data_IF_062449515941
#
_entry.id   IF_062449515941
#
_cell.length_a   1.000
_cell.length_b   1.000
_cell.length_c   1.000
_cell.angle_alpha   90.00
_cell.angle_beta   90.00
_cell.angle_gamma   90.00
#
_symmetry.space_group_name_H-M   'P 1'
#
loop_
_entity.id
_entity.type
_entity.pdbx_description
1 polymer ?
#
# COMPACT_ATOMS: atom_id res chain seq x y z
N UNK A 1 3.58 -24.61 -7.49
CA UNK A 1 2.68 -23.56 -7.30
C UNK A 1 3.26 -22.53 -6.47
N UNK A 2 3.39 -21.38 -7.06
CA UNK A 2 3.93 -20.24 -6.44
C UNK A 2 2.71 -19.26 -6.12
N UNK A 3 2.35 -18.87 -4.70
CA UNK A 3 1.61 -18.04 -4.39
C UNK A 3 2.30 -16.21 -4.01
N UNK A 4 1.07 -15.55 -4.42
CA UNK A 4 1.34 -14.10 -4.14
C UNK A 4 0.44 -13.97 -3.18
N UNK A 5 1.04 -13.59 -2.17
CA UNK A 5 0.24 -12.95 -0.89
C UNK A 5 0.48 -11.10 -0.63
N UNK A 6 -0.43 -10.55 -0.74
CA UNK A 6 -0.94 -9.37 -0.11
C UNK A 6 -0.85 -8.79 1.39
N UNK A 7 -0.44 -7.73 1.90
CA UNK A 7 -0.58 -7.48 3.49
C UNK A 7 -2.53 -7.76 3.41
N UNK A 8 -2.85 -7.58 3.38
CA UNK A 8 -4.86 -8.15 3.63
C UNK A 8 -4.51 -9.61 3.63
N UNK A 9 -3.67 -10.80 2.59
CA UNK A 9 -3.90 -11.80 2.66
C UNK A 9 -3.64 -12.27 4.50
N UNK A 10 -2.38 -11.59 4.67
CA UNK A 10 -1.61 -11.74 6.00
C UNK A 10 -2.39 -11.70 6.85
N UNK A 11 -3.79 -10.02 7.27
CA UNK A 11 -4.49 -9.97 7.93
C UNK A 11 -5.53 -11.06 8.21
N UNK A 12 -5.80 -11.46 6.66
CA UNK A 12 -7.10 -12.63 6.77
C UNK A 12 -6.90 -13.46 7.10
N UNK A 13 -5.32 -14.01 7.25
CA UNK A 13 -4.89 -15.18 7.66
C UNK A 13 -4.93 -14.77 9.13
N UNK A 14 -4.24 -14.21 9.84
CA UNK A 14 -4.52 -13.63 11.67
C UNK A 14 -5.53 -13.85 11.79
N UNK A 15 -6.39 -13.14 11.17
CA UNK A 15 -7.87 -13.06 11.74
C UNK A 15 -8.83 -14.62 11.53
N UNK A 16 -9.14 -15.26 10.31
CA UNK A 16 -9.26 -16.83 10.06
C UNK A 16 -8.67 -17.53 8.85
N UNK A 17 -7.95 -18.15 9.57
CA UNK A 17 -6.96 -19.17 8.46
C UNK A 17 -7.68 -20.16 7.89
N UNK A 18 -8.67 -20.36 8.23
CA UNK A 18 -9.70 -21.36 7.50
C UNK A 18 -10.55 -20.39 5.99
N UNK A 19 -10.69 -19.08 6.17
CA UNK A 19 -10.93 -18.09 5.28
C UNK A 19 -9.92 -17.79 4.31
N UNK A 20 -8.74 -17.41 4.67
CA UNK A 20 -7.37 -17.87 3.99
C UNK A 20 -7.34 -18.73 2.99
N UNK A 21 -7.49 -19.81 3.58
CA UNK A 21 -7.04 -20.88 2.75
C UNK A 21 -8.44 -20.71 1.48
N UNK A 22 -9.75 -20.69 2.05
CA UNK A 22 -10.84 -20.93 1.39
C UNK A 22 -10.66 -19.69 -0.39
N UNK A 23 -10.09 -18.29 0.63
CA UNK A 23 -9.70 -17.33 -0.52
C UNK A 23 -8.38 -17.69 -1.54
N UNK A 24 -7.26 -18.00 -0.84
CA UNK A 24 -5.92 -18.01 -1.62
C UNK A 24 -6.14 -19.59 -2.15
N UNK A 25 -6.06 -20.79 -1.80
CA UNK A 25 -6.55 -22.09 -2.36
C UNK A 25 -7.73 -22.26 -3.24
N UNK A 26 -8.86 -22.34 -3.06
CA UNK A 26 -9.99 -22.18 -3.26
C UNK A 26 -10.72 -21.33 -4.05
N UNK A 27 -10.25 -20.34 -4.06
CA UNK A 27 -10.81 -19.08 -4.74
C UNK A 27 -12.24 -18.64 -4.35
N UNK A 28 -12.55 -18.88 -3.02
CA UNK A 28 -13.61 -18.37 -2.45
C UNK A 28 -13.25 -17.40 -1.44
N UNK A 29 -14.12 -16.15 -2.01
CA UNK A 29 -13.57 -14.95 -0.99
C UNK A 29 -14.65 -14.52 0.13
N UNK A 30 -14.39 -13.94 1.19
CA UNK A 30 -15.48 -13.86 2.61
C UNK A 30 -16.58 -12.86 1.49
N UNK A 31 -17.78 -12.89 1.70
CA UNK A 31 -18.38 -11.86 1.69
C UNK A 31 -18.48 -10.63 2.08
N UNK A 32 -18.57 -9.61 1.41
CA UNK A 32 -18.20 -8.31 1.72
C UNK A 32 -19.58 -7.32 1.53
N UNK A 33 -19.30 -6.72 3.06
CA UNK A 33 -20.27 -5.73 3.12
C UNK A 33 -20.05 -4.54 2.20
N UNK A 34 -21.30 -3.55 2.22
CA UNK A 34 -21.10 -2.15 1.47
C UNK A 34 -19.87 -1.46 2.11
N UNK A 35 -19.35 -1.24 1.37
CA UNK A 35 -18.10 -0.27 1.53
C UNK A 35 -18.71 0.93 1.40
N UNK A 36 -18.78 2.08 2.36
CA UNK A 36 -19.23 3.43 2.23
C UNK A 36 -17.96 4.26 1.07
N UNK A 37 -18.87 4.88 0.05
CA UNK A 37 -18.77 5.29 -0.85
C UNK A 37 -17.65 6.60 -0.55
N UNK A 38 -17.88 6.82 0.81
CA UNK A 38 -17.18 8.93 1.28
C UNK A 38 -15.57 8.41 1.52
N UNK A 39 -15.00 6.62 1.93
CA UNK A 39 -13.70 6.23 1.98
C UNK A 39 -13.12 6.32 1.13
N UNK A 40 -13.99 5.65 -0.06
CA UNK A 40 -13.06 5.71 -1.72
C UNK A 40 -12.87 6.92 -2.13
N UNK A 41 -13.86 7.65 -2.31
CA UNK A 41 -13.34 9.03 -2.74
C UNK A 41 -12.31 9.68 -1.81
N UNK A 42 -12.61 10.15 -0.42
CA UNK A 42 -11.23 10.42 0.34
C UNK A 42 -9.60 10.10 0.20
N UNK A 43 -9.94 8.77 -0.40
CA UNK A 43 -8.75 7.90 -0.22
C UNK A 43 -8.32 8.51 -2.02
N UNK A 44 -9.11 8.66 -3.19
CA UNK A 44 -8.77 9.36 -4.36
C UNK A 44 -8.37 10.59 -4.41
N UNK A 45 -9.30 10.94 -3.49
CA UNK A 45 -8.52 13.27 -3.12
C UNK A 45 -7.24 13.15 -2.68
N UNK A 46 -7.21 12.05 -1.67
CA UNK A 46 -5.72 12.32 -0.78
C UNK A 46 -4.60 12.20 -2.08
N UNK A 47 -4.94 11.34 -2.45
CA UNK A 47 -3.70 10.74 -3.96
C UNK A 47 -3.48 11.36 -4.91
N UNK A 48 -4.59 12.23 -5.81
CA UNK A 48 -4.50 13.38 -6.38
C UNK A 48 -3.90 14.98 -5.76
N UNK A 49 -4.06 14.86 -4.75
CA UNK A 49 -3.13 16.24 -3.22
C UNK A 49 -2.26 15.86 -3.59
N UNK A 50 -1.47 14.36 -2.68
CA UNK A 50 0.22 14.48 -2.52
C UNK A 50 0.43 14.65 -4.63
N UNK A 51 -0.44 14.08 -5.32
CA UNK A 51 0.42 13.90 -6.76
C UNK A 51 0.77 15.32 -7.05
N UNK A 52 -0.14 16.49 -7.00
CA UNK A 52 -0.21 17.79 -6.74
C UNK A 52 1.24 18.62 -6.53
N UNK A 53 1.06 18.35 -5.30
CA UNK A 53 2.55 18.48 -4.23
C UNK A 53 4.05 17.66 -5.02
N UNK A 54 4.15 17.06 -5.39
CA UNK A 54 4.99 16.24 -6.33
C UNK A 54 5.68 16.45 -7.20
N UNK A 55 4.24 16.84 -8.19
CA UNK A 55 4.56 17.74 -9.28
C UNK A 55 5.42 19.42 -8.79
N UNK A 56 5.09 19.87 -7.60
CA UNK A 56 5.81 21.10 -7.94
C UNK A 56 7.39 20.68 -6.58
N UNK A 57 7.77 19.72 -6.10
CA UNK A 57 8.65 18.97 -5.64
C UNK A 57 8.58 19.46 -4.53
N UNK A 58 7.63 19.81 -3.34
CA UNK A 58 6.83 20.11 -1.96
C UNK A 58 6.17 19.09 -1.73
N UNK A 59 6.28 19.22 -0.15
CA UNK A 59 5.53 18.34 0.56
C UNK A 59 4.32 18.90 0.79
N UNK A 60 3.27 18.11 0.38
CA UNK A 60 2.28 18.88 1.16
C UNK A 60 1.99 19.00 2.32
N UNK A 61 0.92 20.13 2.79
CA UNK A 61 0.90 21.08 3.98
C UNK A 61 0.70 20.18 5.26
N UNK A 62 -0.26 18.54 4.52
CA UNK A 62 -0.42 17.79 5.82
C UNK A 62 0.91 17.11 6.73
N UNK A 63 1.37 17.27 5.71
CA UNK A 63 3.06 16.29 6.18
C UNK A 63 4.59 17.36 6.41
N UNK A 64 4.22 18.35 5.70
CA UNK A 64 5.33 19.83 5.83
C UNK A 64 5.59 19.88 7.35
N UNK A 65 6.95 20.12 7.31
CA UNK A 65 7.42 20.26 9.00
C UNK A 65 7.35 19.55 9.81
N UNK A 66 6.91 18.00 9.43
CA UNK A 66 6.47 16.86 10.35
C UNK A 66 7.58 16.22 9.68
N UNK A 67 8.20 15.48 8.51
CA UNK A 67 8.82 15.25 7.59
C UNK A 67 9.84 15.43 6.85
N UNK A 68 11.38 15.67 7.15
CA UNK A 68 12.20 16.27 6.26
C UNK A 68 12.53 15.49 5.35
N UNK A 69 12.57 16.29 3.97
CA UNK A 69 12.78 15.69 2.75
C UNK A 69 11.61 15.91 1.34
N UNK A 70 11.62 14.68 0.78
CA UNK A 70 10.18 15.17 -0.76
C UNK A 70 10.24 13.89 -1.01
N UNK A 71 8.55 13.94 -1.65
CA UNK A 71 8.34 12.98 -2.39
C UNK A 71 8.65 12.35 -3.32
N UNK A 72 9.11 11.12 -3.53
CA UNK A 72 9.70 10.65 -4.46
C UNK A 72 9.23 10.42 -6.30
N UNK A 73 10.10 10.61 -7.12
CA UNK A 73 9.27 10.93 -8.33
C UNK A 73 9.66 9.50 -9.15
N UNK A 74 10.34 8.81 -9.04
CA UNK A 74 10.54 7.33 -9.69
C UNK A 74 10.29 6.17 -8.60
N UNK A 75 9.76 5.83 -8.01
CA UNK A 75 9.68 4.71 -6.82
C UNK A 75 8.48 3.93 -7.81
N UNK A 76 8.84 2.21 -8.13
CA UNK A 76 8.03 1.38 -8.20
C UNK A 76 6.74 1.44 -7.47
N UNK A 77 5.32 1.15 -8.10
CA UNK A 77 4.27 1.18 -8.01
C UNK A 77 3.69 -0.05 -7.15
N UNK A 78 4.62 -1.10 -7.58
CA UNK A 78 4.73 -2.09 -6.06
C UNK A 78 5.84 -3.26 -6.48
N UNK A 79 6.01 -3.34 -4.58
CA UNK A 79 6.92 -4.00 -4.37
C UNK A 79 6.70 -4.99 -4.74
N UNK A 80 7.71 -6.81 -4.39
CA UNK A 80 7.89 -7.32 -4.24
C UNK A 80 8.78 -8.27 -3.22
N UNK A 81 8.44 -9.07 -2.39
CA UNK A 81 9.62 -10.07 -2.08
C UNK A 81 9.69 -11.74 -2.04
N UNK A 82 10.54 -11.67 -2.59
CA UNK A 82 10.82 -14.03 -2.89
C UNK A 82 10.89 -14.34 -1.71
N UNK A 83 10.47 -14.88 -0.93
CA UNK A 83 10.71 -14.92 0.25
C UNK A 83 11.21 -16.71 0.18
N UNK A 84 10.81 -17.77 -0.84
CA UNK A 84 11.09 -18.98 -1.64
C UNK A 84 10.99 -19.23 -2.57
N UNK A 85 11.27 -20.77 -2.98
CA UNK A 85 10.42 -21.11 -4.19
C UNK A 85 8.80 -20.51 -4.89
N UNK A 86 8.24 -20.90 -3.54
CA UNK A 86 6.87 -21.11 -3.42
C UNK A 86 5.65 -20.16 -3.12
N UNK A 87 6.62 -18.67 -2.37
CA UNK A 87 5.96 -17.57 -1.94
C UNK A 87 6.16 -16.39 -2.28
N UNK A 88 5.60 -15.69 -2.86
CA UNK A 88 5.91 -13.97 -3.29
C UNK A 88 5.23 -12.93 -2.33
N UNK A 89 5.65 -12.42 -1.47
CA UNK A 89 4.79 -11.50 -0.84
C UNK A 89 4.83 -10.09 -1.89
N UNK A 90 3.86 -9.25 -1.81
CA UNK A 90 3.83 -8.15 -2.50
C UNK A 90 2.72 -7.47 -1.76
N UNK A 91 3.22 -5.81 -2.69
CA UNK A 91 1.87 -4.79 -1.93
C UNK A 91 2.72 -3.54 -2.39
N UNK A 92 1.61 -2.39 -2.57
CA UNK A 92 1.87 -1.25 -3.38
C UNK A 92 1.70 0.01 -2.06
N UNK A 93 2.88 0.63 -1.57
CA UNK A 93 2.28 1.81 -0.99
C UNK A 93 1.62 2.58 -1.75
N UNK A 94 1.30 3.77 -0.48
CA UNK A 94 0.75 4.62 -1.49
C UNK A 94 1.48 6.12 -1.85
N UNK A 95 2.03 6.19 -0.97
CA UNK A 95 3.50 7.36 -1.06
C UNK A 95 5.02 7.11 -0.75
N UNK A 96 5.76 7.45 -1.51
CA UNK A 96 7.31 7.45 -0.83
C UNK A 96 7.89 8.74 -0.61
N UNK A 97 8.30 8.75 0.76
CA UNK A 97 9.20 9.61 1.15
C UNK A 97 10.55 9.80 0.96
N UNK A 98 11.65 10.05 0.46
CA UNK A 98 13.23 10.01 0.36
C UNK A 98 13.43 11.60 1.37
N UNK A 99 14.40 11.11 2.21
CA UNK A 99 14.22 12.28 3.28
C UNK A 99 15.99 12.47 2.81
N UNK A 100 16.53 13.73 3.78
CA UNK A 100 17.55 14.39 3.49
C UNK A 100 18.84 13.52 3.67
N UNK A 101 18.85 12.40 4.20
CA UNK A 101 19.61 11.46 4.55
C UNK A 101 19.78 10.50 3.61
N UNK A 102 18.83 10.65 2.31
CA UNK A 102 18.15 9.24 1.42
C UNK A 102 17.82 8.31 1.91
N UNK A 103 17.27 8.01 3.40
CA UNK A 103 16.64 7.07 3.78
C UNK A 103 15.02 7.04 2.47
N UNK A 104 14.20 5.73 2.72
CA UNK A 104 13.57 5.85 1.98
C UNK A 104 12.31 5.39 3.00
N UNK A 105 11.09 5.85 2.96
CA UNK A 105 10.31 5.96 3.96
C UNK A 105 9.26 5.75 3.18
N UNK A 106 8.02 4.45 3.09
CA UNK A 106 7.00 3.88 2.83
C UNK A 106 5.43 5.21 3.76
N UNK A 107 4.84 5.75 3.13
CA UNK A 107 3.89 6.08 3.89
C UNK A 107 2.22 5.51 3.13
N UNK A 108 1.21 4.97 3.67
CA UNK A 108 0.21 4.82 3.65
C UNK A 108 -0.47 5.56 4.20
N UNK A 109 -1.86 6.07 3.66
CA UNK A 109 -2.71 7.29 4.13
C UNK A 109 -4.19 6.71 4.27
#
# INVERSE_FOLDING_TARGET
>A
MRFRLSPSNLVLLEDCPRCFWLHVIKKIRRPSGPVPSISIKMDSIIKRYFDRYRRKGRLPPIIEGKIKGKLASNMPKTLQHIENEHIILWGRPDEYIVTDDETIIALDH
#
